data_IF_223304025245
#
_entry.id   IF_223304025245
#
_cell.length_a   1.000
_cell.length_b   1.000
_cell.length_c   1.000
_cell.angle_alpha   90.00
_cell.angle_beta   90.00
_cell.angle_gamma   90.00
#
_symmetry.space_group_name_H-M   'P 1'
#
loop_
_entity.id
_entity.type
_entity.pdbx_description
1 polymer ?
#
# COMPACT_ATOMS: atom_id res chain seq x y z
N UNK A 1 -0.30 23.07 -14.70
CA UNK A 1 -0.71 21.97 -15.95
C UNK A 1 0.68 21.17 -16.07
N UNK A 2 1.68 21.50 -16.10
CA UNK A 2 2.94 20.52 -15.71
C UNK A 2 2.30 19.46 -14.53
N UNK A 3 2.36 20.68 -13.26
CA UNK A 3 1.83 19.14 -12.42
C UNK A 3 1.30 18.59 -12.01
N UNK A 4 -0.19 18.94 -12.90
CA UNK A 4 -1.24 18.02 -13.22
C UNK A 4 -0.74 16.91 -13.66
N UNK A 5 0.04 17.04 -15.03
CA UNK A 5 0.57 15.62 -15.83
C UNK A 5 1.73 14.74 -14.83
N UNK A 6 2.68 15.18 -14.00
CA UNK A 6 3.12 14.51 -13.44
C UNK A 6 2.54 13.83 -12.42
N UNK A 7 1.32 14.20 -11.59
CA UNK A 7 0.69 13.67 -10.80
C UNK A 7 -0.09 12.26 -11.79
N UNK A 8 -0.63 12.48 -12.73
CA UNK A 8 -1.07 11.72 -13.74
C UNK A 8 -0.40 10.53 -13.96
N UNK A 9 0.96 10.77 -13.97
CA UNK A 9 1.70 9.61 -14.26
C UNK A 9 1.69 8.29 -13.41
N UNK A 10 1.58 9.08 -12.12
CA UNK A 10 1.75 7.53 -11.73
C UNK A 10 0.55 7.64 -10.12
N UNK A 11 -0.69 7.76 -11.28
CA UNK A 11 -2.09 7.50 -10.26
C UNK A 11 -2.33 6.11 -10.19
N UNK A 12 -1.88 5.16 -10.10
CA UNK A 12 -1.72 3.70 -9.64
C UNK A 12 -0.84 3.62 -8.78
N UNK A 13 -1.23 3.02 -7.69
CA UNK A 13 0.01 2.32 -6.18
C UNK A 13 -0.47 1.25 -5.88
N UNK A 14 0.34 0.36 -5.94
CA UNK A 14 0.44 -1.47 -5.07
C UNK A 14 0.92 -1.03 -3.90
N UNK A 15 0.30 -1.46 -2.94
CA UNK A 15 0.36 -0.83 -1.34
C UNK A 15 -0.05 -2.00 -0.74
N UNK A 16 1.03 -2.47 0.63
CA UNK A 16 0.91 -3.07 1.84
C UNK A 16 0.41 -2.53 3.36
N UNK A 17 -0.49 -2.62 3.65
CA UNK A 17 -1.10 -2.48 4.96
C UNK A 17 -0.92 -3.85 6.08
N UNK A 18 -0.57 -3.25 7.09
CA UNK A 18 0.12 -3.85 8.01
C UNK A 18 -1.11 -3.69 9.59
N UNK A 19 -1.08 -5.20 10.45
CA UNK A 19 -2.05 -4.86 11.44
C UNK A 19 -0.80 -4.30 12.36
N UNK A 20 0.56 -4.49 12.56
CA UNK A 20 1.39 -3.96 13.33
C UNK A 20 2.84 -4.45 12.55
N UNK A 21 3.95 -3.99 13.38
CA UNK A 21 5.07 -4.73 12.84
C UNK A 21 5.04 -6.42 12.62
N UNK A 22 5.25 -6.68 11.93
CA UNK A 22 5.33 -8.09 11.71
C UNK A 22 4.37 -8.95 11.74
N UNK A 23 3.25 -7.82 11.80
CA UNK A 23 1.67 -9.00 11.63
C UNK A 23 1.26 -8.95 10.75
N UNK A 24 -0.55 -9.26 10.21
CA UNK A 24 -1.08 -9.56 9.02
C UNK A 24 -0.70 -8.53 8.14
N UNK A 25 -0.77 -8.95 6.88
CA UNK A 25 -0.39 -7.87 5.90
C UNK A 25 -1.85 -8.11 4.67
N UNK A 26 -1.86 -7.19 4.35
CA UNK A 26 -2.91 -6.97 3.13
C UNK A 26 -2.12 -6.10 1.88
N UNK A 27 -2.25 -6.82 0.75
CA UNK A 27 -1.71 -6.58 -0.65
C UNK A 27 -2.92 -5.76 -1.47
N UNK A 28 -2.37 -4.40 -2.02
CA UNK A 28 -3.37 -3.99 -2.88
C UNK A 28 -3.37 -3.10 -3.78
N UNK A 29 -4.31 -2.85 -4.73
CA UNK A 29 -3.64 -1.66 -6.12
C UNK A 29 -4.98 -0.73 -5.65
N UNK A 30 -4.75 0.54 -6.29
CA UNK A 30 -5.83 1.68 -6.37
C UNK A 30 -5.14 2.43 -6.77
N UNK A 31 -5.97 3.36 -7.19
CA UNK A 31 -5.49 4.40 -8.05
C UNK A 31 -5.76 5.38 -7.17
N UNK A 32 -6.37 5.83 -5.77
CA UNK A 32 -6.23 6.82 -4.78
C UNK A 32 -5.85 6.07 -3.67
N UNK A 33 -4.53 6.21 -3.44
CA UNK A 33 -3.79 5.67 -2.35
C UNK A 33 -4.18 6.24 -0.62
N UNK A 34 -4.19 7.97 -1.01
CA UNK A 34 -4.66 8.60 0.26
C UNK A 34 -6.26 7.67 0.88
N UNK A 35 -7.22 7.60 0.33
CA UNK A 35 -8.47 7.41 0.00
C UNK A 35 -8.32 6.08 0.63
N UNK A 36 -7.28 5.29 0.17
CA UNK A 36 -8.06 3.91 0.45
C UNK A 36 -7.04 3.65 1.82
N UNK A 37 -6.21 4.23 1.99
CA UNK A 37 -5.53 3.62 3.12
C UNK A 37 -6.02 4.67 4.66
N UNK A 38 -6.66 5.93 3.96
CA UNK A 38 -7.97 6.01 5.25
C UNK A 38 -9.06 5.55 5.16
N UNK A 39 -9.54 4.90 4.41
CA UNK A 39 -10.61 4.04 4.35
C UNK A 39 -10.12 2.66 5.34
N UNK A 40 -9.06 2.27 4.91
CA UNK A 40 -8.13 0.90 5.70
C UNK A 40 -8.62 1.68 7.46
N UNK A 41 -7.60 2.22 7.62
CA UNK A 41 -7.77 3.11 9.10
C UNK A 41 -8.98 3.13 9.84
N UNK A 42 -9.84 3.12 9.04
CA UNK A 42 -10.86 3.26 9.23
C UNK A 42 -12.03 2.19 9.87
N UNK A 43 -11.53 0.91 9.02
CA UNK A 43 -12.03 -0.23 9.27
C UNK A 43 -13.37 -0.29 7.79
N UNK A 44 -13.08 0.33 7.24
CA UNK A 44 -13.86 0.33 5.80
C UNK A 44 -13.31 0.14 4.65
N UNK A 45 -11.95 -0.85 4.88
CA UNK A 45 -11.44 -1.34 3.73
C UNK A 45 -11.68 -2.37 2.82
N UNK A 46 -12.10 -3.30 3.80
CA UNK A 46 -12.80 -4.52 3.34
C UNK A 46 -12.68 -5.48 4.44
N UNK A 47 -13.23 -6.84 4.32
CA UNK A 47 -13.93 -7.17 5.03
C UNK A 47 -12.72 -8.18 5.77
N UNK A 48 -11.47 -8.40 5.43
CA UNK A 48 -10.73 -8.86 5.54
C UNK A 48 -9.96 -7.84 6.57
N UNK A 49 -9.46 -6.90 5.87
CA UNK A 49 -8.58 -5.83 6.89
C UNK A 49 -9.32 -5.49 8.00
N UNK A 50 -10.53 -5.35 8.23
CA UNK A 50 -11.55 -5.12 8.99
C UNK A 50 -11.33 -6.10 9.99
N UNK A 51 -11.53 -6.96 9.87
CA UNK A 51 -11.77 -8.35 10.46
C UNK A 51 -10.04 -8.43 11.42
N UNK A 52 -9.29 -8.28 10.80
CA UNK A 52 -7.93 -8.59 11.06
C UNK A 52 -6.90 -7.46 11.66
N UNK A 53 -7.69 -6.39 11.75
CA UNK A 53 -7.15 -5.14 12.32
C UNK A 53 -6.22 -4.07 11.58
N UNK A 54 -5.91 -4.60 10.31
CA UNK A 54 -5.26 -3.95 9.39
C UNK A 54 -4.95 -2.70 8.76
N UNK A 55 -4.76 -1.96 9.41
CA UNK A 55 -5.02 -0.27 9.68
C UNK A 55 -4.00 0.90 9.46
N UNK A 56 -2.19 -0.30 8.93
CA UNK A 56 -1.53 0.83 9.10
C UNK A 56 -0.57 0.37 7.56
N UNK A 57 -0.32 1.86 7.02
CA UNK A 57 0.27 1.54 5.50
C UNK A 57 2.03 1.56 5.82
N UNK A 58 1.94 0.38 5.19
CA UNK A 58 3.24 -0.04 5.49
C UNK A 58 4.94 0.42 3.94
N UNK A 59 3.80 0.11 3.19
CA UNK A 59 4.41 0.19 1.97
C UNK A 59 3.79 0.30 0.65
N UNK A 60 3.92 1.06 -0.16
CA UNK A 60 3.91 1.53 -1.41
C UNK A 60 4.95 2.04 -2.99
N UNK A 61 4.21 1.49 -3.97
CA UNK A 61 5.13 1.68 -5.14
C UNK A 61 3.77 2.34 -6.25
N UNK A 62 4.57 3.46 -6.68
CA UNK A 62 3.25 3.90 -7.97
C UNK A 62 3.95 3.81 -9.18
N UNK A 63 2.93 3.52 -10.11
CA UNK A 63 2.52 3.27 -11.21
C UNK A 63 1.94 4.14 -12.30
N UNK A 64 2.23 4.01 -13.31
CA UNK A 64 1.64 5.30 -14.46
C UNK A 64 0.93 4.05 -15.56
N UNK A 65 0.42 3.36 -15.13
CA UNK A 65 -0.10 2.01 -16.21
C UNK A 65 -0.69 0.57 -15.00
N UNK A 66 -2.03 1.06 -15.01
CA UNK A 66 -3.27 -0.10 -14.07
C UNK A 66 -2.13 -1.52 -13.89
N UNK A 67 -1.93 -2.16 -15.52
CA UNK A 67 -1.61 -3.09 -15.93
C UNK A 67 -0.32 -3.85 -15.11
N UNK A 68 0.78 -2.73 -15.24
CA UNK A 68 1.80 -3.14 -14.29
C UNK A 68 1.51 -3.08 -12.86
N UNK A 69 0.91 -1.85 -12.57
CA UNK A 69 0.56 -1.80 -10.63
C UNK A 69 -0.43 -3.51 -10.35
N UNK A 70 -1.56 -4.01 -11.42
CA UNK A 70 -1.91 -5.17 -11.18
C UNK A 70 -0.82 -6.78 -11.12
N UNK A 71 -0.03 -6.51 -12.21
CA UNK A 71 1.01 -7.59 -12.24
C UNK A 71 2.02 -7.45 -10.92
N UNK A 72 2.14 -6.64 -10.75
CA UNK A 72 3.12 -6.72 -9.07
C UNK A 72 2.15 -6.75 -8.18
N UNK A 73 1.21 -6.33 -7.96
CA UNK A 73 0.45 -7.00 -6.87
C UNK A 73 0.50 -8.65 -7.11
N UNK A 74 -0.03 -9.09 -8.21
CA UNK A 74 0.06 -10.32 -8.02
C UNK A 74 1.27 -10.69 -7.75
N UNK A 75 2.11 -10.40 -8.27
CA UNK A 75 3.51 -10.45 -7.96
C UNK A 75 3.78 -10.64 -6.32
N UNK A 76 3.62 -9.94 -5.85
CA UNK A 76 3.88 -9.55 -4.51
C UNK A 76 3.00 -11.10 -3.41
N UNK A 77 1.97 -10.79 -4.13
CA UNK A 77 0.97 -11.85 -3.04
C UNK A 77 1.17 -13.53 -3.55
N UNK A 78 2.55 -13.64 -4.27
CA UNK A 78 2.75 -15.00 -4.16
C UNK A 78 3.95 -14.94 -3.54
N UNK A 79 5.04 -14.11 -3.47
CA UNK A 79 6.00 -14.09 -2.52
C UNK A 79 5.62 -15.08 -1.03
N UNK A 80 7.17 -15.39 -0.73
CA UNK A 80 7.12 -15.93 0.41
C UNK A 80 7.34 -14.95 1.39
N UNK A 81 6.52 -14.91 2.64
CA UNK A 81 6.36 -13.67 3.44
C UNK A 81 7.45 -12.93 3.92
N UNK A 82 8.74 -13.62 4.14
CA UNK A 82 10.32 -13.23 4.51
C UNK A 82 10.47 -12.26 3.15
N UNK A 83 9.89 -12.33 2.05
CA UNK A 83 10.35 -11.03 0.99
C UNK A 83 9.76 -10.09 1.13
N UNK A 84 8.34 -10.28 1.74
CA UNK A 84 7.41 -9.29 1.74
C UNK A 84 7.85 -7.97 3.21
N UNK A 85 8.37 -8.88 3.99
CA UNK A 85 9.13 -8.25 4.99
C UNK A 85 10.34 -7.59 4.64
N UNK A 86 10.95 -7.59 4.01
CA UNK A 86 12.22 -7.23 3.47
C UNK A 86 11.97 -5.54 3.07
N UNK A 87 10.96 -6.00 1.78
CA UNK A 87 10.33 -5.27 1.30
C UNK A 87 10.05 -3.95 1.80
N UNK A 88 9.26 -4.60 3.12
CA UNK A 88 8.58 -3.27 4.17
C UNK A 88 10.00 -2.59 4.07
N UNK A 89 10.86 -3.35 4.72
CA UNK A 89 11.52 -2.59 5.80
C UNK A 89 12.88 -2.00 4.71
N UNK A 90 13.20 -1.95 3.89
CA UNK A 90 13.80 -1.28 2.94
C UNK A 90 13.45 -0.45 2.80
N UNK A 91 12.21 -0.02 2.70
CA UNK A 91 11.62 1.37 2.39
C UNK A 91 11.36 2.10 4.02
N UNK A 92 11.09 1.21 5.07
CA UNK A 92 9.86 1.50 6.18
C UNK A 92 10.86 0.58 7.11
N UNK A 93 11.94 0.86 7.40
CA UNK A 93 12.85 -0.07 8.37
C UNK A 93 11.75 0.07 9.64
N UNK A 94 11.25 1.31 10.41
CA UNK A 94 10.65 1.36 12.09
C UNK A 94 9.08 1.03 11.84
N UNK A 95 8.41 0.30 10.43
CA UNK A 95 6.93 -0.22 9.98
C UNK A 95 6.17 1.13 10.78
N UNK A 96 6.43 2.36 10.01
CA UNK A 96 6.11 3.59 10.48
C UNK A 96 4.56 3.75 9.60
N UNK A 97 3.53 4.09 10.24
CA UNK A 97 2.22 4.18 9.41
C UNK A 97 2.49 5.16 7.93
N UNK A 98 3.13 4.74 7.38
CA UNK A 98 2.90 5.90 6.19
C UNK A 98 1.83 6.67 5.37
N UNK A 99 0.39 6.54 6.03
CA UNK A 99 -0.51 7.73 5.69
C UNK A 99 -0.40 8.98 6.09
N UNK A 100 0.75 9.12 7.03
CA UNK A 100 0.48 10.20 7.50
C UNK A 100 1.80 11.30 6.91
N UNK A 101 2.26 10.29 6.02
CA UNK A 101 3.34 11.40 5.19
C UNK A 101 3.00 11.31 3.46
N UNK A 102 1.42 10.87 3.48
CA UNK A 102 0.91 11.17 2.10
C UNK A 102 0.75 12.53 1.77
N UNK A 103 0.12 12.83 2.68
CA UNK A 103 -0.16 14.65 2.48
C UNK A 103 1.07 15.44 2.71
N UNK A 104 1.64 15.06 3.59
CA UNK A 104 3.10 15.98 3.73
C UNK A 104 3.77 16.50 2.87
#
# INVERSE_FOLDING_TARGET
MYLSRMANAERYAVYIMASRRNGTLYIGVTNDLAKRAFDHRNGKGSVFTKRYGVTMLVWHESYADIREAIAREKQLKKWERRWKLELIEAMNPTWDDLYLTLNG
#
